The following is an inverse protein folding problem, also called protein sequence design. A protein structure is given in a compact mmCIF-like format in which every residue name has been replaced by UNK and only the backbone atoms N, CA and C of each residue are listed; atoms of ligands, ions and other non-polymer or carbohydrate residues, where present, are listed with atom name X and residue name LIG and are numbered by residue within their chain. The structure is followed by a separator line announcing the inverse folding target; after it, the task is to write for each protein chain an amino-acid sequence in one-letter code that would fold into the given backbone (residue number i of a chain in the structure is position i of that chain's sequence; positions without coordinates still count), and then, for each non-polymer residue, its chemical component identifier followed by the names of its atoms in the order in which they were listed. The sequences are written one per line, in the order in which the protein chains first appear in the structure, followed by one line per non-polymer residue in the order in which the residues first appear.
data_IF_488837275621
#
_entry.id   IF_488837275621
#
_cell.length_a   1.000
_cell.length_b   1.000
_cell.length_c   1.000
_cell.angle_alpha   90.00
_cell.angle_beta   90.00
_cell.angle_gamma   90.00
#
_symmetry.space_group_name_H-M   'P 1'
#
loop_
_entity.id
_entity.type
_entity.pdbx_description
1 polymer ?
#
# COMPACT_ATOMS: atom_id res chain seq x y z
N UNK A 1 8.02 12.99 11.46
CA UNK A 1 7.50 11.52 10.85
C UNK A 1 7.70 10.68 11.02
N UNK A 2 6.70 9.57 11.17
CA UNK A 2 6.97 8.46 11.73
C UNK A 2 5.76 7.23 11.53
N UNK A 3 5.64 6.24 12.18
CA UNK A 3 4.85 5.23 11.98
C UNK A 3 4.08 5.32 13.35
N UNK A 4 3.36 5.67 13.96
CA UNK A 4 2.56 5.34 15.15
C UNK A 4 1.62 4.18 15.69
N UNK A 5 1.90 3.99 16.71
CA UNK A 5 1.25 2.49 16.96
C UNK A 5 0.28 2.84 18.16
N UNK A 6 -1.06 2.67 18.02
CA UNK A 6 -1.82 3.04 19.32
C UNK A 6 -3.20 1.30 19.40
N UNK A 7 -2.72 1.32 20.51
CA UNK A 7 -3.33 0.23 21.66
C UNK A 7 -4.87 0.42 21.80
N UNK A 8 -5.81 0.27 20.43
CA UNK A 8 -7.21 0.33 20.67
C UNK A 8 -8.01 -0.31 21.95
N UNK A 9 -7.43 -1.88 21.61
CA UNK A 9 -7.88 -3.08 22.65
C UNK A 9 -6.65 -4.07 22.61
N UNK A 10 -7.06 -4.87 23.73
CA UNK A 10 -6.01 -5.85 24.08
C UNK A 10 -5.89 -7.35 22.57
N UNK A 11 -7.08 -6.55 21.60
CA UNK A 11 -6.85 -7.58 20.22
C UNK A 11 -6.52 -6.18 19.18
N UNK A 12 -6.70 -5.04 19.28
CA UNK A 12 -6.94 -4.43 18.36
C UNK A 12 -5.23 -3.50 18.49
N UNK A 13 -5.06 -3.31 16.97
CA UNK A 13 -4.12 -1.95 16.72
C UNK A 13 -4.57 -0.92 15.98
N UNK A 14 -4.25 0.27 15.89
CA UNK A 14 -3.98 0.91 14.99
C UNK A 14 -2.83 1.77 14.61
N UNK A 15 -2.32 1.12 13.66
CA UNK A 15 -1.35 2.01 12.72
C UNK A 15 -1.54 2.84 11.60
N UNK A 16 -0.93 4.03 12.07
CA UNK A 16 -1.12 5.47 11.25
C UNK A 16 0.49 5.96 10.91
N UNK A 17 0.42 6.08 9.64
CA UNK A 17 1.10 6.47 8.55
C UNK A 17 1.25 8.33 9.09
N UNK A 18 2.54 8.43 9.56
CA UNK A 18 2.60 10.00 9.92
C UNK A 18 3.81 11.26 9.43
N UNK A 19 3.29 11.33 8.30
CA UNK A 19 4.32 12.39 7.30
C UNK A 19 2.87 13.49 6.65
N UNK A 20 2.38 14.26 7.96
CA UNK A 20 1.47 14.84 6.51
C UNK A 20 2.01 15.79 5.85
N UNK A 21 2.77 16.31 6.57
CA UNK A 21 3.70 17.75 5.24
C UNK A 21 3.94 17.25 3.93
N UNK A 22 3.90 15.61 4.11
CA UNK A 22 3.78 14.92 2.72
C UNK A 22 3.63 14.19 2.09
N UNK A 23 2.06 14.75 2.37
CA UNK A 23 1.30 13.84 2.05
C UNK A 23 1.23 12.14 2.66
N UNK A 24 1.71 11.96 4.09
CA UNK A 24 2.39 10.54 4.10
C UNK A 24 2.76 10.18 3.42
N UNK A 25 4.19 9.96 2.65
CA UNK A 25 4.85 9.98 1.68
C UNK A 25 5.78 9.13 2.81
N UNK A 26 6.23 7.76 2.28
CA UNK A 26 6.76 7.07 3.46
C UNK A 26 8.78 6.84 3.13
N UNK A 27 9.19 7.62 4.06
CA UNK A 27 11.01 7.35 4.05
C UNK A 27 11.03 6.10 4.34
N UNK A 28 12.50 5.71 4.02
CA UNK A 28 13.53 4.66 3.91
C UNK A 28 13.50 3.90 5.33
N UNK A 29 13.30 5.08 6.41
CA UNK A 29 13.18 4.74 8.07
C UNK A 29 12.03 5.06 7.95
N UNK A 30 10.85 4.93 7.73
CA UNK A 30 9.15 4.92 7.79
C UNK A 30 8.88 3.51 7.48
N UNK A 31 9.69 3.05 6.21
CA UNK A 31 9.20 2.09 5.72
C UNK A 31 10.23 0.80 6.84
N UNK A 32 11.24 0.94 7.00
CA UNK A 32 11.78 0.04 8.09
C UNK A 32 11.10 -0.29 9.35
N UNK A 33 10.74 0.60 9.69
CA UNK A 33 9.76 0.96 10.85
C UNK A 33 8.43 0.03 10.68
N UNK A 34 7.93 0.23 9.63
CA UNK A 34 6.84 -0.75 9.04
C UNK A 34 6.92 -2.20 8.98
N UNK A 35 8.29 -2.30 8.37
CA UNK A 35 8.70 -3.42 8.44
C UNK A 35 8.73 -4.17 9.78
N UNK A 36 9.24 -3.59 10.34
CA UNK A 36 9.63 -4.02 11.93
C UNK A 36 8.11 -4.35 12.48
N UNK A 37 7.39 -3.66 12.63
CA UNK A 37 6.20 -3.96 13.24
C UNK A 37 5.38 -4.73 12.66
N UNK A 38 5.05 -4.58 11.21
CA UNK A 38 4.41 -5.90 10.84
C UNK A 38 5.53 -7.51 11.67
N UNK A 39 6.72 -7.98 11.97
CA UNK A 39 7.62 -8.74 12.79
C UNK A 39 6.96 -8.57 14.09
N UNK A 40 6.40 -7.74 14.50
CA UNK A 40 6.00 -7.29 15.75
C UNK A 40 4.72 -7.96 16.18
N UNK A 41 3.89 -7.34 15.54
CA UNK A 41 2.02 -8.03 15.35
C UNK A 41 1.84 -9.09 14.90
N UNK A 42 3.11 -10.31 14.16
CA UNK A 42 2.78 -11.05 13.58
C UNK A 42 3.30 -11.96 15.08
N UNK A 43 4.09 -11.72 16.33
CA UNK A 43 4.55 -12.37 17.49
C UNK A 43 3.33 -12.00 18.72
N UNK A 44 2.28 -10.81 18.33
CA UNK A 44 1.84 -10.01 19.51
C UNK A 44 0.49 -11.25 19.85
N UNK A 45 -0.69 -10.87 20.53
CA UNK A 45 -1.37 -11.24 20.86
C UNK A 45 -3.06 -10.45 20.08
N UNK A 46 -2.34 -9.49 19.30
CA UNK A 46 -3.28 -8.72 18.23
C UNK A 46 -3.96 -10.09 17.60
N UNK A 47 -5.12 -9.27 17.09
CA UNK A 47 -6.04 -10.33 16.48
C UNK A 47 -6.75 -9.37 14.52
N UNK A 48 -6.53 -8.37 14.89
CA UNK A 48 -7.02 -7.57 13.79
C UNK A 48 -5.86 -5.83 13.78
N UNK A 49 -5.57 -5.62 12.64
CA UNK A 49 -4.80 -4.19 12.73
C UNK A 49 -5.83 -3.04 11.35
N UNK A 50 -5.65 -1.80 12.27
CA UNK A 50 -6.39 -0.53 11.76
C UNK A 50 -5.05 -0.01 10.70
N UNK A 51 -5.08 -0.26 9.69
CA UNK A 51 -3.77 1.14 9.15
C UNK A 51 -4.85 2.31 8.21
N UNK A 52 -3.84 3.33 8.79
CA UNK A 52 -4.74 4.71 8.34
C UNK A 52 -3.49 5.55 7.49
N UNK A 53 -3.92 6.64 7.59
CA UNK A 53 -3.06 8.10 7.53
C UNK A 53 -3.62 9.10 8.53
N UNK A 54 -2.48 10.13 8.77
CA UNK A 54 -2.27 11.07 9.69
C UNK A 54 -2.78 12.29 8.93
N UNK A 55 -4.53 13.15 9.35
CA UNK A 55 -5.32 14.39 8.94
C UNK A 55 -5.67 13.45 7.83
N UNK A 56 -6.40 14.38 6.87
CA UNK A 56 -7.50 14.03 6.30
C UNK A 56 -7.31 14.31 4.51
N UNK A 57 -5.65 14.55 3.94
CA UNK A 57 -5.35 15.06 2.73
C UNK A 57 -5.23 13.75 2.19
N UNK A 58 -4.42 12.66 2.88
CA UNK A 58 -4.14 11.26 2.07
C UNK A 58 -3.90 9.84 2.94
N UNK A 59 -4.10 9.01 2.80
CA UNK A 59 -4.12 7.78 3.56
C UNK A 59 -2.12 7.48 3.26
N UNK A 60 -1.53 7.60 1.78
CA UNK A 60 -0.61 8.14 1.64
C UNK A 60 0.11 7.97 0.27
N UNK A 61 0.56 9.09 0.06
CA UNK A 61 1.28 9.28 -1.71
C UNK A 61 2.65 8.36 -2.14
N UNK A 62 2.88 7.52 -1.15
CA UNK A 62 3.66 6.53 -1.57
C UNK A 62 5.28 7.08 -1.05
N UNK A 63 6.60 5.86 -2.11
CA UNK A 63 7.42 7.08 -1.42
C UNK A 63 7.86 7.80 -1.34
N UNK A 64 8.90 8.32 -0.49
CA UNK A 64 9.48 9.92 -0.55
C UNK A 64 10.21 9.69 -1.29
N UNK A 65 10.35 10.46 -2.36
CA UNK A 65 11.18 11.11 -3.87
C UNK A 65 12.28 11.45 -3.46
N UNK A 66 12.38 12.54 -2.44
CA UNK A 66 13.07 13.48 -1.94
C UNK A 66 14.63 13.22 -1.45
N UNK A 67 14.39 11.73 -1.01
CA UNK A 67 15.96 11.57 -0.43
C UNK A 67 16.28 10.84 -1.34
N UNK A 68 17.12 9.79 -1.22
CA UNK A 68 18.39 8.96 -1.81
C UNK A 68 17.77 7.82 -2.46
N UNK A 69 17.49 8.08 -3.75
CA UNK A 69 16.77 6.72 -4.97
C UNK A 69 17.45 5.48 -5.03
N UNK A 70 18.71 5.73 -4.57
CA UNK A 70 19.72 5.04 -4.94
C UNK A 70 18.95 2.85 -4.45
N UNK A 71 18.94 2.16 -4.76
CA UNK A 71 18.55 0.94 -4.63
C UNK A 71 19.55 -0.16 -4.44
N UNK A 72 19.94 -0.31 -3.25
CA UNK A 72 20.59 -1.60 -2.70
C UNK A 72 19.75 -2.48 -2.46
N UNK A 73 19.99 -3.99 -2.32
CA UNK A 73 19.12 -4.86 -2.23
C UNK A 73 18.60 -4.83 -0.65
N UNK A 74 19.21 -4.19 0.09
CA UNK A 74 18.88 -4.16 1.44
C UNK A 74 17.62 -3.24 1.30
N UNK A 75 18.00 -2.65 0.52
CA UNK A 75 16.71 -1.43 0.72
C UNK A 75 15.42 -1.85 0.06
N UNK A 76 15.94 -2.70 -1.12
CA UNK A 76 14.67 -3.30 -1.71
C UNK A 76 13.89 -4.47 -0.79
N UNK A 77 14.84 -5.18 -0.10
CA UNK A 77 14.05 -6.14 0.76
C UNK A 77 13.36 -5.15 1.81
N UNK A 78 13.60 -3.79 2.52
CA UNK A 78 13.35 -3.26 3.29
C UNK A 78 11.78 -2.94 2.63
N UNK A 79 12.15 -2.47 1.51
CA UNK A 79 10.82 -2.05 1.18
C UNK A 79 9.27 -2.88 0.59
N UNK A 80 10.21 -3.73 0.32
CA UNK A 80 9.09 -5.59 0.04
C UNK A 80 8.57 -5.95 1.24
N UNK A 81 9.60 -6.01 2.10
CA UNK A 81 8.63 -6.35 3.41
C UNK A 81 7.67 -5.49 4.17
N UNK A 82 8.26 -4.11 4.22
CA UNK A 82 7.13 -2.70 4.62
C UNK A 82 5.84 -3.17 3.75
N UNK A 83 5.62 -3.00 2.40
CA UNK A 83 4.60 -3.17 1.69
C UNK A 83 3.78 -4.88 1.86
N UNK A 84 4.46 -5.88 2.35
CA UNK A 84 4.09 -7.46 2.29
C UNK A 84 4.04 -7.82 1.03
N UNK A 85 5.12 -7.35 -0.05
CA UNK A 85 5.01 -7.99 -1.53
C UNK A 85 5.33 -9.69 -1.17
N UNK A 86 6.10 -9.99 -0.60
CA UNK A 86 6.37 -11.26 -0.80
C UNK A 86 6.63 -12.14 1.11
N UNK A 87 5.55 -11.55 1.56
CA UNK A 87 5.79 -12.16 3.13
C UNK A 87 3.97 -12.49 2.97
N UNK A 88 3.89 -14.00 3.35
CA UNK A 88 2.71 -13.74 4.48
C UNK A 88 2.81 -13.75 5.29
N UNK A 89 1.24 -13.06 5.65
CA UNK A 89 0.81 -12.18 7.04
C UNK A 89 -0.06 -12.83 7.46
N UNK A 90 -0.62 -13.64 8.78
CA UNK A 90 -1.49 -14.11 9.33
C UNK A 90 -2.55 -13.48 9.80
N UNK A 91 -2.17 -11.98 10.41
CA UNK A 91 -3.27 -10.95 10.81
C UNK A 91 -4.14 -10.16 9.78
N UNK A 92 -5.19 -10.45 10.10
CA UNK A 92 -5.85 -9.41 9.04
C UNK A 92 -5.96 -7.87 9.21
N UNK A 93 -5.80 -7.11 7.94
CA UNK A 93 -5.40 -5.98 8.05
C UNK A 93 -6.73 -5.06 7.85
N UNK A 94 -7.07 -4.09 8.31
CA UNK A 94 -8.31 -3.16 7.80
C UNK A 94 -7.56 -1.54 7.01
N UNK A 95 -7.79 -1.59 6.33
CA UNK A 95 -7.63 -0.09 5.99
C UNK A 95 -8.79 0.71 6.02
N UNK A 96 -8.16 2.38 6.75
CA UNK A 96 -9.15 2.95 6.84
C UNK A 96 -8.33 4.22 6.16
N UNK A 97 -9.19 4.40 4.79
CA UNK A 97 -8.07 5.31 3.36
C UNK A 97 -8.78 6.22 3.61
N UNK A 98 -8.31 7.72 4.53
CA UNK A 98 -8.61 8.94 4.97
C UNK A 98 -8.54 9.85 3.54
N UNK A 99 -7.77 9.67 2.58
CA UNK A 99 -7.54 10.22 1.67
C UNK A 99 -6.55 10.38 0.33
N UNK A 100 -6.03 10.61 -0.25
CA UNK A 100 -5.67 10.35 -1.58
C UNK A 100 -4.51 9.01 -1.01
N UNK A 101 -4.68 7.57 -1.87
CA UNK A 101 -3.65 6.81 -2.17
C UNK A 101 -3.33 6.23 -3.10
N UNK A 102 -1.83 6.68 -3.37
CA UNK A 102 -1.17 6.37 -4.54
C UNK A 102 0.47 6.17 -4.40
N UNK A 103 0.76 5.80 -5.70
CA UNK A 103 1.96 5.03 -6.06
C UNK A 103 1.88 3.13 -4.69
N UNK A 104 3.43 3.52 -4.23
CA UNK A 104 3.77 3.19 -2.94
C UNK A 104 2.25 2.78 -1.69
N UNK A 105 2.05 3.51 -1.96
CA UNK A 105 0.86 3.92 -0.56
C UNK A 105 -0.35 2.93 -1.27
N UNK A 106 -0.59 3.13 -2.36
CA UNK A 106 -1.58 1.95 -3.16
C UNK A 106 -0.89 0.52 -3.19
N UNK A 107 0.24 0.24 -3.36
CA UNK A 107 1.23 -0.64 -2.99
C UNK A 107 0.68 -1.41 -1.67
N UNK A 108 0.86 -0.89 -0.91
CA UNK A 108 0.41 -1.39 0.83
C UNK A 108 -1.17 -1.66 1.01
N UNK A 109 -1.92 -0.84 0.08
CA UNK A 109 -3.24 -0.79 -0.04
C UNK A 109 -3.61 -2.35 0.00
N UNK A 110 -2.91 -2.56 -1.54
CA UNK A 110 -3.12 -4.08 -1.71
C UNK A 110 -2.46 -5.38 -0.88
N UNK A 111 -1.88 -5.07 0.31
CA UNK A 111 -1.75 -5.95 0.91
C UNK A 111 -2.93 -6.07 2.16
N UNK A 112 -3.38 -5.07 2.17
CA UNK A 112 -4.76 -5.07 3.46
C UNK A 112 -5.82 -6.24 3.08
N UNK A 113 -6.64 -6.47 3.61
CA UNK A 113 -7.88 -7.14 3.54
C UNK A 113 -9.16 -6.87 3.27
N UNK A 114 -9.67 -5.97 4.12
CA UNK A 114 -10.88 -5.39 4.12
C UNK A 114 -10.20 -3.58 3.90
N UNK A 115 -11.33 -2.45 3.31
CA UNK A 115 -11.12 -1.29 3.02
C UNK A 115 -12.71 -0.31 2.90
N UNK A 116 -12.23 0.28 3.35
CA UNK A 116 -13.00 1.78 3.39
C UNK A 116 -12.33 2.86 3.19
N UNK A 117 -12.88 3.90 2.73
CA UNK A 117 -12.36 4.82 1.60
C UNK A 117 -13.35 6.08 2.56
N UNK A 118 -12.89 7.31 2.60
CA UNK A 118 -13.77 8.70 2.58
C UNK A 118 -13.99 9.01 1.20
N UNK A 119 -15.08 9.63 1.46
CA UNK A 119 -15.84 9.90 -0.12
C UNK A 119 -14.78 10.74 -1.11
N UNK A 120 -13.87 11.95 -0.47
CA UNK A 120 -12.37 12.09 -1.24
C UNK A 120 -11.65 12.02 -1.34
N UNK A 121 -11.34 10.55 -1.06
CA UNK A 121 -10.07 9.66 -1.57
C UNK A 121 -9.95 9.54 -2.75
N UNK A 122 -8.80 9.06 -3.49
CA UNK A 122 -8.39 8.90 -5.13
C UNK A 122 -7.45 8.05 -4.65
N UNK A 123 -7.21 7.42 -5.68
CA UNK A 123 -6.44 5.76 -5.81
C UNK A 123 -5.62 5.76 -7.07
N UNK A 124 -4.58 5.34 -7.59
CA UNK A 124 -3.97 5.41 -8.65
C UNK A 124 -2.42 5.05 -8.23
N UNK A 125 -2.10 4.19 -9.90
CA UNK A 125 -0.61 4.35 -9.83
C UNK A 125 0.36 4.82 -11.06
N UNK A 126 1.12 5.77 -10.91
CA UNK A 126 1.23 6.79 -11.88
C UNK A 126 2.61 6.73 -12.11
N UNK A 127 3.26 6.09 -11.19
CA UNK A 127 4.19 5.06 -11.71
C UNK A 127 5.13 5.18 -13.48
N UNK A 128 4.48 5.20 -14.08
CA UNK A 128 4.68 4.70 -15.08
C UNK A 128 4.88 6.31 -16.27
N UNK A 129 4.23 7.41 -15.42
CA UNK A 129 3.90 8.74 -16.17
C UNK A 129 5.71 9.42 -15.64
N UNK A 130 6.04 8.68 -14.71
CA UNK A 130 7.69 9.10 -14.30
C UNK A 130 8.71 8.89 -14.37
N UNK A 131 8.24 7.34 -15.35
CA UNK A 131 9.31 6.60 -15.57
C UNK A 131 9.57 5.19 -14.67
N UNK A 132 8.91 5.22 -13.66
CA UNK A 132 9.36 4.46 -12.64
C UNK A 132 8.52 2.88 -13.06
N UNK A 133 9.21 1.43 -12.60
CA UNK A 133 8.17 0.74 -12.32
C UNK A 133 7.84 0.30 -11.20
N UNK A 134 6.61 0.11 -10.45
CA UNK A 134 5.82 -0.30 -9.55
C UNK A 134 6.43 -1.35 -8.89
N UNK A 135 7.53 -1.11 -8.11
CA UNK A 135 8.53 -2.58 -7.29
C UNK A 135 7.09 -3.51 -6.20
N UNK A 136 6.10 -2.77 -5.59
CA UNK A 136 5.91 -2.50 -4.46
C UNK A 136 4.21 -4.13 -4.54
N UNK A 137 4.56 -5.06 -5.75
CA UNK A 137 3.44 -6.08 -6.12
C UNK A 137 2.42 -5.38 -6.76
N UNK A 138 2.30 -4.24 -7.45
CA UNK A 138 1.09 -4.05 -7.94
C UNK A 138 0.74 -4.52 -8.99
N UNK A 139 2.09 -4.73 -10.36
CA UNK A 139 1.36 -5.69 -11.04
C UNK A 139 1.06 -7.71 -11.38
N UNK A 140 1.26 -7.82 -9.81
CA UNK A 140 0.45 -8.83 -9.20
C UNK A 140 -0.66 -9.04 -8.59
N UNK A 141 -1.17 -7.95 -7.81
CA UNK A 141 -1.93 -7.95 -6.47
C UNK A 141 -3.06 -7.57 -7.07
N UNK A 142 -2.98 -5.80 -7.70
CA UNK A 142 -3.60 -5.51 -9.03
C UNK A 142 -4.82 -6.61 -9.42
N UNK A 143 -4.10 -6.65 -10.39
CA UNK A 143 -4.76 -7.86 -10.96
C UNK A 143 -6.07 -8.91 -10.80
N UNK A 144 -5.24 -9.42 -9.48
CA UNK A 144 -6.07 -10.35 -8.83
C UNK A 144 -7.18 -9.76 -7.68
N UNK A 145 -7.09 -8.21 -7.31
CA UNK A 145 -8.36 -7.86 -7.01
C UNK A 145 -9.24 -6.94 -7.79
N UNK A 146 -9.26 -6.45 -8.35
CA UNK A 146 -9.94 -5.69 -9.74
C UNK A 146 -9.78 -5.80 -11.01
N UNK A 147 -9.25 -7.02 -11.23
CA UNK A 147 -9.51 -8.10 -12.87
C UNK A 147 -8.26 -6.97 -13.75
N UNK A 148 -8.08 -7.79 -14.77
CA UNK A 148 -6.93 -7.55 -15.71
C UNK A 148 -7.38 -6.21 -16.20
N UNK A 149 -8.94 -5.88 -16.89
CA UNK A 149 -8.61 -4.24 -17.50
C UNK A 149 -8.65 -3.08 -16.67
N UNK A 150 -9.24 -3.31 -15.42
CA UNK A 150 -8.76 -2.04 -14.61
C UNK A 150 -7.61 -2.09 -14.11
N UNK A 151 -7.01 -3.20 -13.84
CA UNK A 151 -5.65 -2.96 -13.91
C UNK A 151 -4.97 -2.56 -14.65
N UNK A 152 -4.70 -2.67 -15.97
CA UNK A 152 -4.12 -2.32 -17.14
C UNK A 152 -4.62 -0.92 -17.47
N UNK A 153 -5.93 -0.32 -17.24
CA UNK A 153 -6.14 0.92 -16.90
C UNK A 153 -5.53 2.06 -16.73
N UNK A 154 -5.50 1.43 -15.15
CA UNK A 154 -4.93 2.17 -14.17
C UNK A 154 -3.26 1.92 -14.35
N UNK A 155 -2.48 0.96 -14.34
CA UNK A 155 -1.34 0.83 -14.26
C UNK A 155 -0.58 1.80 -15.73
N UNK A 156 -1.40 1.74 -17.15
CA UNK A 156 -0.66 2.08 -18.01
C UNK A 156 -1.37 3.42 -18.29
N UNK A 157 -2.25 3.96 -17.65
CA UNK A 157 -2.92 5.59 -18.14
C UNK A 157 -2.40 6.64 -16.89
N UNK A 158 -1.84 5.62 -15.92
CA UNK A 158 -1.35 6.62 -14.98
C UNK A 158 -2.18 7.45 -13.99
N UNK A 159 -3.57 7.30 -14.28
CA UNK A 159 -4.69 8.01 -14.41
C UNK A 159 -4.98 7.89 -13.27
N UNK A 160 -5.70 8.69 -12.22
CA UNK A 160 -6.51 8.68 -10.48
C UNK A 160 -8.14 8.32 -10.83
N UNK A 161 -8.84 7.43 -10.32
CA UNK A 161 -9.80 7.09 -9.58
C UNK A 161 -10.30 7.59 -8.47
N UNK A 162 -11.46 8.41 -8.53
CA UNK A 162 -12.36 8.44 -7.06
C UNK A 162 -12.73 7.30 -6.34
N UNK A 163 -13.40 7.43 -5.25
CA UNK A 163 -13.69 6.48 -3.76
C UNK A 163 -14.96 5.88 -4.64
N UNK A 164 -15.74 6.27 -5.22
CA UNK A 164 -17.16 5.71 -6.06
C UNK A 164 -16.46 4.54 -7.21
N UNK A 165 -15.56 5.07 -8.12
CA UNK A 165 -15.25 4.33 -8.97
C UNK A 165 -13.97 3.29 -8.24
N UNK A 166 -13.53 3.44 -7.48
CA UNK A 166 -12.40 2.23 -6.33
C UNK A 166 -13.65 1.36 -5.60
N UNK A 167 -14.67 1.80 -5.12
CA UNK A 167 -15.51 0.15 -4.85
C UNK A 167 -16.17 0.07 -6.24
N UNK A 168 -16.70 0.63 -7.26
CA UNK A 168 -17.28 -0.16 -8.21
C UNK A 168 -16.34 -1.12 -8.81
N UNK A 169 -15.22 -1.37 -9.16
CA UNK A 169 -14.42 -1.71 -9.31
C UNK A 169 -13.85 -3.10 -8.19
N UNK A 170 -14.32 -2.88 -7.33
CA UNK A 170 -13.61 -3.29 -5.99
C UNK A 170 -12.21 -3.58 -5.36
N UNK A 171 -11.69 -2.39 -5.87
CA UNK A 171 -10.45 -1.65 -4.65
C UNK A 171 -10.74 -1.52 -3.68
N UNK A 172 -11.97 -1.26 -3.45
CA UNK A 172 -12.70 -0.13 -1.88
C UNK A 172 -13.90 -1.68 -1.30
N UNK A 173 -14.13 -2.09 0.00
CA UNK A 173 -15.29 -2.49 0.09
C UNK A 173 -16.63 -1.45 -0.21
N UNK A 174 -16.42 -0.45 0.47
CA UNK A 174 -17.11 0.26 0.57
C UNK A 174 -16.46 2.36 0.73
N UNK A 175 -17.33 3.19 0.41
CA UNK A 175 -17.23 4.31 0.61
C UNK A 175 -18.31 4.76 1.88
N UNK A 176 -17.35 5.45 2.72
CA UNK A 176 -17.91 5.90 4.29
C UNK A 176 -17.77 7.34 4.42
N UNK A 177 -18.87 8.33 4.89
CA UNK A 177 -18.05 9.37 5.39
C UNK A 177 -17.06 9.76 6.16
N UNK A 178 -16.16 10.62 5.69
CA UNK A 178 -14.85 10.53 6.83
C UNK A 178 -14.85 10.54 8.24
N UNK A 179 -16.01 11.20 9.06
CA UNK A 179 -15.89 10.79 10.37
C UNK A 179 -16.24 9.97 10.97
N UNK A 180 -17.16 8.85 9.96
CA UNK A 180 -17.59 7.22 10.43
C UNK A 180 -16.45 6.61 9.43
N UNK A 181 -15.43 7.06 9.06
CA UNK A 181 -13.98 6.10 8.14
C UNK A 181 -13.51 4.94 9.79
N UNK A 182 -13.62 5.89 10.86
CA UNK A 182 -12.30 4.98 11.66
C UNK A 182 -13.52 4.28 12.68
N UNK A 183 -14.96 4.93 12.90
CA UNK A 183 -15.83 3.92 13.80
C UNK A 183 -16.52 2.80 12.93
N UNK A 184 -16.33 2.97 11.68
CA UNK A 184 -16.55 1.76 11.21
C UNK A 184 -15.95 1.08 10.58
N UNK A 185 -14.15 1.24 10.75
CA UNK A 185 -13.48 0.40 10.64
C UNK A 185 -12.79 -0.30 12.57
N UNK A 186 -13.14 0.26 13.17
CA UNK A 186 -12.81 0.05 14.58
C UNK A 186 -14.28 -1.27 14.46
N UNK A 187 -15.46 -1.28 14.52
CA UNK A 187 -16.59 -2.04 14.30
C UNK A 187 -16.15 -3.15 13.71
N UNK A 188 -15.55 -3.35 12.48
CA UNK A 188 -15.31 -4.04 11.71
C UNK A 188 -13.75 -4.75 12.22
N UNK A 189 -13.31 -4.16 12.41
CA UNK A 189 -12.23 -5.28 13.86
C UNK A 189 -12.32 -5.73 14.76
N UNK A 190 -13.45 -5.38 15.66
CA UNK A 190 -14.39 -6.00 16.51
C UNK A 190 -15.32 -7.32 15.97
N UNK A 191 -15.70 -7.17 14.51
CA UNK A 191 -16.28 -8.98 14.54
C UNK A 191 -14.92 -9.53 14.41
N UNK A 192 -14.19 -8.89 13.65
CA UNK A 192 -13.29 -10.30 13.09
C UNK A 192 -12.62 -10.37 14.45
N UNK A 193 -12.36 -9.81 16.11
CA UNK A 193 -11.92 -10.14 16.55
C UNK A 193 -12.23 -10.84 17.92
N UNK A 194 -13.81 -10.87 17.42
CA UNK A 194 -14.53 -11.53 17.87
C UNK A 194 -14.47 -13.24 17.61
N UNK A 195 -14.16 -13.38 16.82
CA UNK A 195 -13.81 -14.71 15.72
C UNK A 195 -13.49 -15.50 16.24
N UNK A 196 -13.15 -16.48 15.85
CA UNK A 196 -11.79 -17.54 16.46
C UNK A 196 -10.60 -16.86 15.97
N UNK A 197 -9.66 -17.14 16.38
CA UNK A 197 -8.39 -16.40 15.91
C UNK A 197 -7.44 -17.17 14.95
N UNK A 198 -7.48 -19.01 15.40
CA UNK A 198 -6.84 -19.66 15.17
C UNK A 198 -7.98 -19.96 13.50
N UNK A 199 -8.66 -19.65 13.38
CA UNK A 199 -9.32 -20.28 12.37
C UNK A 199 -9.72 -18.85 11.71
N UNK A 200 -9.74 -17.68 11.93
CA UNK A 200 -9.21 -16.33 10.95
C UNK A 200 -7.98 -16.23 10.49
N UNK A 201 -6.83 -16.62 11.32
CA UNK A 201 -5.32 -16.55 10.80
C UNK A 201 -4.49 -17.80 10.27
N UNK A 202 -5.86 -18.51 10.07
CA UNK A 202 -5.39 -20.07 9.03
C UNK A 202 -5.72 -19.29 7.54
N UNK A 203 -7.63 -18.92 7.80
CA UNK A 203 -7.76 -18.55 6.12
C UNK A 203 -6.75 -17.43 6.02
N UNK A 204 -6.56 -16.60 6.96
CA UNK A 204 -5.59 -15.08 6.00
C UNK A 204 -4.33 -15.85 5.82
N UNK A 205 -3.87 -16.64 6.20
CA UNK A 205 -2.34 -16.96 6.11
C UNK A 205 -2.37 -18.11 5.08
N UNK A 206 -3.27 -18.65 4.57
CA UNK A 206 -3.33 -19.40 3.08
C UNK A 206 -3.63 -18.69 1.89
N UNK A 207 -4.33 -17.25 2.12
CA UNK A 207 -4.84 -16.48 1.09
C UNK A 207 -3.14 -15.57 0.64
N UNK A 208 -2.53 -15.71 2.19
CA UNK A 208 -1.63 -14.89 1.98
C UNK A 208 -0.60 -15.01 1.28
N UNK A 209 -0.21 -16.75 1.78
CA UNK A 209 0.97 -17.34 1.16
C UNK A 209 0.34 -17.54 -0.47
N UNK A 210 -0.34 -17.92 -0.82
CA UNK A 210 -0.70 -17.99 -2.37
C UNK A 210 0.01 -16.39 -3.08
N UNK A 211 -0.65 -15.41 -2.37
CA UNK A 211 -0.37 -14.10 -3.34
C UNK A 211 1.19 -14.18 -2.71
N UNK A 212 2.20 -14.40 -2.20
CA UNK A 212 3.01 -13.93 -1.69
C UNK A 212 4.26 -15.03 -2.32
N UNK A 213 3.36 -16.17 -2.78
CA UNK A 213 3.96 -17.06 -3.72
C UNK A 213 4.25 -16.61 -4.76
N UNK A 214 3.20 -16.46 -5.92
CA UNK A 214 2.57 -15.99 -7.00
C UNK A 214 3.44 -14.85 -7.04
N UNK A 215 4.20 -13.63 -6.25
CA UNK A 215 4.73 -12.71 -6.22
C UNK A 215 5.92 -12.87 -6.39
N UNK A 216 6.30 -13.93 -5.49
CA UNK A 216 8.09 -14.28 -5.20
C UNK A 216 8.16 -14.95 -6.92
N UNK A 217 7.36 -15.86 -7.14
CA UNK A 217 7.60 -16.43 -8.91
C UNK A 217 8.14 -15.62 -9.83
N UNK A 218 7.56 -14.19 -9.57
CA UNK A 218 8.08 -12.91 -10.44
C UNK A 218 8.98 -11.82 -10.24
N UNK A 219 9.41 -12.59 -9.26
CA UNK A 219 10.76 -11.33 -8.60
C UNK A 219 11.81 -11.12 -9.53
N UNK A 220 12.28 -12.29 -10.22
CA UNK A 220 13.60 -12.19 -11.19
C UNK A 220 13.10 -11.53 -12.43
N UNK A 221 11.97 -11.46 -12.64
CA UNK A 221 11.22 -10.78 -14.08
C UNK A 221 10.91 -8.92 -13.47
N UNK A 222 10.64 -8.97 -12.45
CA UNK A 222 10.25 -7.59 -11.91
C UNK A 222 11.30 -6.95 -11.59
N UNK A 223 12.73 -7.54 -11.05
CA UNK A 223 14.26 -7.20 -10.96
C UNK A 223 14.55 -6.75 -12.36
N UNK A 224 14.32 -7.37 -13.72
CA UNK A 224 14.61 -7.53 -14.56
C UNK A 224 14.52 -6.45 -15.34
N UNK A 225 13.18 -6.06 -15.50
CA UNK A 225 12.12 -4.86 -16.18
C UNK A 225 12.54 -3.67 -15.45
N UNK A 226 12.36 -3.56 -14.08
CA UNK A 226 12.27 -2.53 -13.13
C UNK A 226 14.24 -1.75 -13.27
N UNK A 227 15.08 -2.34 -13.80
CA UNK A 227 16.57 -2.34 -13.63
C UNK A 227 16.92 -1.76 -15.26
N UNK A 228 15.77 -2.61 -16.28
CA UNK A 228 16.02 -2.00 -17.55
C UNK A 228 15.38 -0.64 -17.77
N UNK A 229 13.88 -0.46 -16.79
CA UNK A 229 13.28 1.14 -16.81
C UNK A 229 14.45 2.08 -15.93
N UNK A 230 14.86 1.44 -14.72
CA UNK A 230 16.05 2.28 -14.11
C UNK A 230 17.39 2.47 -15.04
N UNK A 231 17.68 1.98 -16.28
CA UNK A 231 19.08 2.52 -16.61
C UNK A 231 18.67 3.11 -17.89
N UNK A 232 17.25 3.12 -18.41
CA UNK A 232 16.74 4.06 -19.35
C UNK A 232 16.98 5.44 -19.19
N UNK A 233 17.18 6.26 -20.51
CA UNK A 233 17.04 8.23 -20.24
C UNK A 233 16.07 8.26 -20.00
N UNK A 234 15.08 7.75 -19.97
CA UNK A 234 13.18 8.01 -19.49
C UNK A 234 13.38 8.22 -18.12
N UNK A 235 14.15 7.29 -17.14
CA UNK A 235 13.94 7.25 -16.07
C UNK A 235 14.65 8.71 -15.15
N UNK A 236 15.86 9.10 -15.89
CA UNK A 236 16.54 10.54 -15.49
C UNK A 236 15.38 11.70 -16.38
N UNK A 237 14.70 11.72 -16.93
CA UNK A 237 13.52 12.72 -17.40
C UNK A 237 12.38 12.62 -16.22
N UNK A 238 11.93 11.69 -16.00
CA UNK A 238 10.65 11.66 -15.47
C UNK A 238 11.00 11.81 -13.78
N UNK A 239 12.12 11.51 -13.17
CA UNK A 239 12.37 11.50 -11.70
C UNK A 239 12.97 13.13 -11.64
N UNK A 240 13.35 13.64 -12.75
CA UNK A 240 13.84 15.30 -12.67
C UNK A 240 12.48 15.96 -13.45
N UNK A 241 11.66 15.70 -13.70
CA UNK A 241 10.17 15.94 -14.32
C UNK A 241 9.21 16.28 -12.69
N UNK A 242 9.30 14.86 -12.13
CA UNK A 242 8.65 14.96 -10.90
C UNK A 242 8.97 16.17 -10.17
N UNK A 243 10.19 16.04 -9.68
CA UNK A 243 10.72 16.83 -8.66
C UNK A 243 10.70 18.38 -8.84
N UNK A 244 10.92 18.41 -10.02
CA UNK A 244 10.68 20.16 -11.04
C UNK A 244 9.02 20.33 -11.21
N UNK A 245 8.32 19.67 -10.52
CA UNK A 245 6.49 19.84 -11.04
C UNK A 245 6.00 20.23 -12.38
N UNK A 246 7.02 19.63 -13.43
CA UNK A 246 6.63 20.31 -15.16
C UNK A 246 6.24 18.53 -15.51
N UNK A 247 5.46 18.55 -16.47
CA UNK A 247 5.13 17.54 -17.69
C UNK A 247 6.69 16.60 -18.35
N UNK A 248 7.06 15.79 -18.19
CA UNK A 248 8.25 14.71 -18.44
C UNK A 248 7.79 14.67 -19.93
N UNK A 249 9.08 14.99 -20.86
CA UNK A 249 9.47 15.01 -22.05
C UNK A 249 10.28 13.63 -21.97
N UNK A 250 9.43 12.69 -22.93
CA UNK A 250 10.13 11.32 -23.11
C UNK A 250 10.50 11.31 -24.96
N UNK A 251 10.57 12.21 -25.46
CA UNK A 251 11.21 12.02 -27.02
C UNK A 251 12.37 12.40 -27.06
#
# INVERSE_FOLDING_TARGET
MEIRVEEHSPHIVVVTIDNQPRRNAMSRQMMAELAARWDAFERASYRCIILTGAGELAFSAGADMSGDLSADAEVARTVSHALLKYRPFSKPIIAAVNGDCVGGGLELLLSTDIRAAAPHARFGLPEVRWSIYPFGGATVKLIQQVGHVHAMDLLLTARLIDAPEAARIGLVNRVVAADALMPWAIETAERIAANSPAAVQAVKQQISATIAEHARSREALDQELGDRVRASAHFKEGVAAFLEKRPPNYR
#
